data_IF_277499960046
#
_entry.id   IF_277499960046
#
_cell.length_a   1.000
_cell.length_b   1.000
_cell.length_c   1.000
_cell.angle_alpha   90.00
_cell.angle_beta   90.00
_cell.angle_gamma   90.00
#
_symmetry.space_group_name_H-M   'P 1'
#
loop_
_entity.id
_entity.type
_entity.pdbx_description
1 polymer ?
#
# COMPACT_ATOMS: atom_id res chain seq x y z
N UNK A 1 25.23 -21.14 -2.73
CA UNK A 1 24.57 -19.49 -2.81
C UNK A 1 22.81 -19.88 -3.74
N UNK A 2 22.05 -19.98 -3.38
CA UNK A 2 20.53 -20.39 -3.98
C UNK A 2 20.31 -18.89 -4.60
N UNK A 3 19.80 -18.46 -5.85
CA UNK A 3 19.35 -17.68 -6.08
C UNK A 3 17.55 -17.83 -5.87
N UNK A 4 16.93 -16.55 -5.14
CA UNK A 4 15.54 -16.26 -5.31
C UNK A 4 15.31 -14.98 -5.86
N UNK A 5 14.48 -14.98 -6.86
CA UNK A 5 14.37 -13.87 -7.54
C UNK A 5 13.26 -12.88 -6.55
N UNK A 6 13.48 -11.59 -6.91
CA UNK A 6 12.27 -10.83 -5.75
C UNK A 6 10.95 -11.25 -6.09
N UNK A 7 10.83 -11.54 -7.51
CA UNK A 7 9.22 -12.43 -7.69
C UNK A 7 9.05 -13.52 -6.93
N UNK A 8 9.83 -14.51 -6.70
CA UNK A 8 9.51 -15.52 -6.04
C UNK A 8 9.37 -15.56 -4.50
N UNK A 9 10.18 -14.39 -4.48
CA UNK A 9 10.12 -13.64 -2.67
C UNK A 9 8.64 -13.16 -2.45
N UNK A 10 8.27 -11.97 -3.28
CA UNK A 10 6.69 -11.64 -3.27
C UNK A 10 5.69 -12.53 -3.22
N UNK A 11 6.30 -13.64 -4.20
CA UNK A 11 4.72 -14.91 -4.26
C UNK A 11 4.95 -15.36 -2.90
N UNK A 12 5.72 -16.05 -2.59
CA UNK A 12 6.35 -16.66 -1.14
C UNK A 12 5.75 -16.20 0.12
N UNK A 13 5.95 -14.45 -0.01
CA UNK A 13 5.24 -13.77 1.40
C UNK A 13 3.47 -13.39 0.75
N UNK A 14 3.17 -13.48 -0.33
CA UNK A 14 1.68 -13.30 -0.62
C UNK A 14 0.68 -14.66 -0.56
N UNK A 15 1.26 -15.53 -0.09
CA UNK A 15 0.94 -17.18 -0.04
C UNK A 15 0.35 -17.40 0.88
N UNK A 16 1.51 -16.59 2.02
CA UNK A 16 0.94 -16.09 3.72
C UNK A 16 0.30 -14.99 4.13
N UNK A 17 -0.39 -14.26 3.32
CA UNK A 17 -1.52 -13.50 3.67
C UNK A 17 -2.97 -13.34 3.15
N UNK A 18 -3.81 -13.41 3.98
CA UNK A 18 -4.96 -13.78 4.15
C UNK A 18 -5.57 -12.65 3.86
N UNK A 19 -6.50 -12.70 2.69
CA UNK A 19 -7.35 -11.32 2.58
C UNK A 19 -9.21 -11.43 2.69
N UNK A 20 -9.96 -10.33 2.79
CA UNK A 20 -11.17 -10.91 3.21
C UNK A 20 -12.08 -11.47 2.16
N UNK A 21 -12.98 -12.72 2.16
CA UNK A 21 -13.32 -13.65 1.12
C UNK A 21 -14.20 -12.30 0.39
N UNK A 22 -14.75 -11.01 0.38
CA UNK A 22 -15.52 -9.70 0.13
C UNK A 22 -15.14 -10.09 -1.46
N UNK A 23 -13.48 -9.88 -1.38
CA UNK A 23 -12.38 -9.53 -2.58
C UNK A 23 -12.98 -10.07 -3.78
N UNK A 24 -12.75 -9.98 -4.54
CA UNK A 24 -12.67 -10.78 -5.71
C UNK A 24 -11.11 -11.67 -5.71
N UNK A 25 -10.74 -12.43 -6.44
CA UNK A 25 -9.43 -13.41 -6.45
C UNK A 25 -8.77 -12.41 -7.39
N UNK A 26 -8.95 -11.91 -8.20
CA UNK A 26 -7.70 -10.75 -9.06
C UNK A 26 -7.22 -9.65 -7.71
N UNK A 27 -8.67 -8.83 -7.87
CA UNK A 27 -8.61 -8.16 -6.35
C UNK A 27 -7.61 -8.13 -4.84
N UNK A 28 -8.17 -9.61 -4.35
CA UNK A 28 -7.08 -10.53 -3.78
C UNK A 28 -5.75 -10.73 -3.86
N UNK A 29 -5.39 -10.61 -5.36
CA UNK A 29 -4.05 -11.37 -5.62
C UNK A 29 -3.26 -9.81 -5.46
N UNK A 30 -3.74 -8.47 -6.12
CA UNK A 30 -3.50 -7.35 -6.49
C UNK A 30 -3.30 -6.85 -4.78
N UNK A 31 -4.02 -7.21 -4.18
CA UNK A 31 -3.82 -6.30 -2.36
C UNK A 31 -3.03 -7.44 -1.84
N UNK A 32 -2.89 -8.55 -2.13
CA UNK A 32 -1.78 -9.66 -1.24
C UNK A 32 -0.09 -9.02 -2.14
N UNK A 33 -0.02 -8.99 -2.96
CA UNK A 33 1.31 -7.89 -3.40
C UNK A 33 1.87 -6.81 -3.19
N UNK A 34 0.19 -5.73 -3.27
CA UNK A 34 0.73 -4.68 -2.54
C UNK A 34 0.98 -4.66 -0.98
N UNK A 35 0.83 -5.25 -0.05
CA UNK A 35 0.73 -5.34 1.56
C UNK A 35 2.20 -6.17 1.28
N UNK A 36 2.59 -7.16 0.68
CA UNK A 36 3.57 -7.93 1.40
C UNK A 36 4.92 -6.98 0.94
N UNK A 37 4.56 -6.04 -0.24
CA UNK A 37 6.17 -5.49 -1.04
C UNK A 37 6.28 -4.36 0.11
N UNK A 38 4.68 -3.81 0.70
CA UNK A 38 5.14 -2.35 1.45
C UNK A 38 5.57 -2.92 2.52
N UNK A 39 5.38 -4.50 3.25
CA UNK A 39 5.71 -4.81 4.44
C UNK A 39 7.72 -5.47 4.17
N UNK A 40 8.05 -5.99 2.74
CA UNK A 40 9.38 -5.59 2.74
C UNK A 40 9.94 -4.67 2.01
N UNK A 41 9.46 -3.59 1.65
CA UNK A 41 10.43 -2.39 1.52
C UNK A 41 10.36 -1.87 3.26
N UNK A 42 9.43 -1.78 3.96
CA UNK A 42 9.86 -0.99 5.01
C UNK A 42 10.84 -2.09 6.32
N UNK A 43 10.65 -3.35 6.23
CA UNK A 43 12.14 -4.20 6.81
C UNK A 43 13.24 -3.98 5.90
N UNK A 44 13.29 -4.19 5.12
CA UNK A 44 14.91 -3.37 4.14
C UNK A 44 14.63 -2.02 4.65
N UNK A 45 13.83 -0.85 4.35
CA UNK A 45 14.43 0.44 4.72
C UNK A 45 15.16 0.89 6.24
N UNK A 46 14.26 -0.06 6.40
CA UNK A 46 14.75 0.04 8.33
C UNK A 46 15.81 -0.11 8.94
N UNK A 47 16.20 -1.19 8.14
CA UNK A 47 17.73 -2.09 8.87
C UNK A 47 18.63 -2.11 7.33
N UNK A 48 19.25 -1.31 6.96
CA UNK A 48 20.23 -1.05 5.74
C UNK A 48 21.03 -2.02 5.78
N UNK A 49 21.77 -2.29 7.31
CA UNK A 49 22.94 -2.73 7.70
C UNK A 49 23.11 -4.37 7.53
N UNK A 50 21.89 -4.63 7.56
CA UNK A 50 21.11 -6.26 8.18
C UNK A 50 20.55 -6.52 7.04
N UNK A 51 20.28 -6.17 5.49
CA UNK A 51 20.05 -5.96 4.62
C UNK A 51 20.77 -7.44 3.96
N UNK A 52 19.46 -8.52 3.59
CA UNK A 52 20.46 -9.47 2.30
C UNK A 52 20.68 -9.01 0.93
N UNK A 53 22.11 -8.87 0.72
CA UNK A 53 22.68 -8.50 -0.90
C UNK A 53 21.77 -8.53 -1.25
N UNK A 54 21.62 -7.85 -2.65
CA UNK A 54 21.02 -7.92 -3.65
C UNK A 54 22.14 -8.79 -4.73
N UNK A 55 21.71 -9.29 -5.84
CA UNK A 55 22.23 -10.27 -6.39
C UNK A 55 21.22 -10.01 -7.90
N UNK A 56 21.79 -10.23 -8.64
CA UNK A 56 21.58 -9.67 -10.40
C UNK A 56 22.37 -11.09 -11.36
N UNK A 57 21.77 -11.69 -12.25
CA UNK A 57 22.06 -12.21 -12.93
C UNK A 57 22.87 -11.61 -14.48
N UNK A 58 24.62 -12.01 -14.24
CA UNK A 58 25.08 -11.03 -15.39
C UNK A 58 24.65 -11.68 -16.82
N UNK A 59 24.86 -10.56 -17.48
CA UNK A 59 24.27 -11.21 -19.02
C UNK A 59 25.23 -12.02 -19.57
N UNK A 60 26.45 -11.73 -20.10
CA UNK A 60 27.64 -12.89 -20.33
C UNK A 60 27.40 -14.18 -19.76
N UNK A 61 27.67 -14.23 -18.69
CA UNK A 61 28.23 -15.44 -17.46
C UNK A 61 26.91 -16.30 -17.46
N UNK A 62 25.50 -15.59 -17.33
CA UNK A 62 24.59 -16.08 -16.73
C UNK A 62 24.43 -16.45 -15.48
N UNK A 63 26.30 -16.01 -14.54
CA UNK A 63 25.83 -16.58 -13.29
C UNK A 63 25.56 -15.00 -12.55
N UNK A 64 24.86 -15.24 -10.91
CA UNK A 64 24.50 -14.12 -10.13
C UNK A 64 25.37 -13.90 -9.29
N UNK A 65 25.68 -12.45 -9.51
CA UNK A 65 26.54 -11.81 -8.68
C UNK A 65 26.46 -10.62 -7.67
N UNK A 66 26.64 -10.37 -6.46
CA UNK A 66 26.03 -9.09 -6.10
C UNK A 66 26.36 -7.86 -6.20
N UNK A 67 25.52 -7.11 -6.95
CA UNK A 67 25.42 -6.01 -7.32
C UNK A 67 24.50 -4.77 -6.10
N UNK A 68 25.29 -4.03 -6.00
CA UNK A 68 24.41 -2.60 -4.84
C UNK A 68 23.54 -1.99 -5.79
N UNK A 69 23.85 -1.44 -7.16
CA UNK A 69 23.05 -0.91 -8.19
C UNK A 69 22.04 -1.22 -8.12
N UNK A 70 21.66 -2.83 -8.31
CA UNK A 70 20.06 -3.61 -8.67
C UNK A 70 19.64 -3.45 -6.82
N UNK A 71 19.79 -2.45 -6.01
CA UNK A 71 19.70 -2.75 -4.70
C UNK A 71 18.58 -1.32 -4.84
N UNK A 72 18.91 0.15 -5.41
CA UNK A 72 18.08 0.99 -5.26
C UNK A 72 17.35 0.40 -6.79
N UNK A 73 17.19 -0.38 -7.67
CA UNK A 73 16.60 -0.42 -8.66
C UNK A 73 15.12 -1.15 -7.72
N UNK A 74 15.68 -2.34 -7.04
CA UNK A 74 14.15 -3.29 -6.24
C UNK A 74 13.61 -2.55 -5.15
N UNK A 75 14.63 -1.73 -4.20
CA UNK A 75 13.80 -0.56 -3.92
C UNK A 75 12.69 0.11 -4.20
N UNK A 76 13.41 0.69 -5.44
CA UNK A 76 12.07 1.49 -5.90
C UNK A 76 11.24 0.83 -6.65
N UNK A 77 11.42 -0.17 -7.28
CA UNK A 77 10.06 -1.64 -7.37
C UNK A 77 9.24 -2.17 -6.50
N UNK A 78 9.37 -2.66 -5.20
CA UNK A 78 8.86 -2.62 -3.75
C UNK A 78 8.36 -1.21 -3.65
N UNK A 79 8.94 -0.18 -3.64
CA UNK A 79 7.60 0.80 -3.47
C UNK A 79 6.79 1.15 -4.55
N UNK A 80 7.01 0.93 -5.56
CA UNK A 80 5.88 1.11 -6.80
C UNK A 80 4.97 0.14 -6.37
N UNK A 81 5.44 -1.52 -6.21
CA UNK A 81 4.01 -2.57 -5.96
C UNK A 81 3.42 -2.02 -4.54
N UNK A 82 3.94 -1.50 -3.47
CA UNK A 82 3.57 -0.84 -2.29
C UNK A 82 2.20 -0.26 -2.48
N UNK A 83 2.14 0.46 -3.56
CA UNK A 83 1.49 1.29 -4.21
C UNK A 83 0.69 1.08 -4.58
N UNK A 84 0.58 0.40 -5.55
CA UNK A 84 -0.19 -0.56 -6.70
C UNK A 84 -1.48 -0.39 -6.44
N UNK A 85 -1.78 -1.66 -5.50
CA UNK A 85 -3.34 -1.53 -5.48
C UNK A 85 -4.17 -0.36 -5.37
N UNK A 86 -3.56 0.45 -4.27
CA UNK A 86 -4.24 2.23 -4.04
C UNK A 86 -4.29 3.02 -4.90
N UNK A 87 -3.24 3.02 -6.30
CA UNK A 87 -3.40 3.41 -7.27
C UNK A 87 -4.67 3.04 -8.19
N UNK A 88 -4.63 2.09 -8.04
CA UNK A 88 -5.50 1.42 -9.39
C UNK A 88 -7.12 1.31 -8.73
N UNK A 89 -6.84 1.17 -7.22
CA UNK A 89 -8.63 1.22 -6.64
C UNK A 89 -9.23 2.75 -7.45
N UNK A 90 -7.83 3.86 -6.44
CA UNK A 90 -8.28 4.77 -6.93
C UNK A 90 -8.81 5.25 -8.30
N UNK A 91 -8.19 4.83 -9.40
CA UNK A 91 -8.09 5.02 -10.89
C UNK A 91 -9.79 4.26 -11.15
N UNK A 92 -10.02 3.36 -10.74
CA UNK A 92 -11.34 2.34 -11.21
C UNK A 92 -12.38 3.30 -10.60
N UNK A 93 -12.52 3.53 -9.11
CA UNK A 93 -13.24 4.22 -8.89
C UNK A 93 -13.48 5.76 -9.42
N UNK A 94 -12.94 6.49 -9.55
CA UNK A 94 -12.95 7.85 -10.89
C UNK A 94 -13.16 6.96 -12.20
N UNK A 95 -12.59 6.26 -12.77
CA UNK A 95 -13.36 6.16 -14.03
C UNK A 95 -15.06 6.09 -13.91
N UNK A 96 -14.91 4.75 -13.14
CA UNK A 96 -16.64 4.63 -13.01
C UNK A 96 -17.46 5.93 -12.35
N UNK A 97 -16.62 6.17 -11.87
CA UNK A 97 -17.40 7.79 -11.21
C UNK A 97 -17.83 8.75 -12.43
N UNK A 98 -16.74 8.94 -13.38
CA UNK A 98 -16.72 9.69 -14.43
C UNK A 98 -17.73 9.02 -15.82
N UNK A 99 -17.46 7.79 -15.91
CA UNK A 99 -18.49 7.53 -16.99
C UNK A 99 -19.72 7.57 -16.15
N UNK A 100 -20.30 7.05 -15.01
CA UNK A 100 -21.87 7.71 -14.76
C UNK A 100 -21.64 9.06 -14.21
N UNK A 101 -21.14 10.07 -14.24
CA UNK A 101 -21.71 11.34 -14.66
C UNK A 101 -21.76 11.94 -16.07
N UNK A 102 -21.23 10.80 -17.22
CA UNK A 102 -21.22 11.14 -18.38
C UNK A 102 -22.71 10.69 -19.02
N UNK A 103 -23.19 8.80 -18.39
CA UNK A 103 -24.77 8.43 -18.42
C UNK A 103 -25.59 9.35 -18.10
N UNK A 104 -25.57 10.00 -16.54
CA UNK A 104 -26.50 10.36 -15.65
C UNK A 104 -26.72 11.92 -16.86
N UNK A 105 -25.51 12.38 -17.04
CA UNK A 105 -25.53 13.88 -17.65
C UNK A 105 -26.42 13.96 -19.15
N UNK A 106 -25.70 12.66 -19.92
CA UNK A 106 -26.19 12.31 -21.57
C UNK A 106 -28.22 12.17 -21.18
N UNK A 107 -28.00 11.15 -19.97
CA UNK A 107 -29.71 10.47 -20.30
C UNK A 107 -30.56 12.02 -19.92
N UNK A 108 -30.07 12.59 -18.80
CA UNK A 108 -30.77 14.09 -18.38
C UNK A 108 -30.88 15.27 -19.65
N UNK A 109 -29.97 15.14 -20.82
CA UNK A 109 -30.06 15.81 -22.27
C UNK A 109 -31.04 15.01 -22.42
N UNK A 110 -30.95 13.81 -23.22
CA UNK A 110 -32.01 13.21 -24.26
C UNK A 110 -33.50 13.42 -23.33
N UNK A 111 -33.43 13.61 -22.11
CA UNK A 111 -34.97 13.01 -21.60
C UNK A 111 -35.20 14.89 -21.64
N UNK A 112 -34.52 16.03 -21.63
CA UNK A 112 -34.93 17.49 -21.77
C UNK A 112 -35.49 17.68 -23.07
N UNK A 113 -34.73 16.87 -24.30
CA UNK A 113 -35.00 17.52 -25.82
C UNK A 113 -37.07 17.04 -26.06
N UNK A 114 -37.60 18.32 -26.40
CA UNK A 114 -38.75 17.84 -26.73
C UNK A 114 -39.08 16.95 -27.78
N UNK A 115 -38.15 16.33 -29.04
CA UNK A 115 -38.44 15.39 -29.46
C UNK A 115 -37.11 15.07 -29.88
N UNK A 116 -36.84 13.18 -30.01
CA UNK A 116 -36.11 12.38 -30.19
C UNK A 116 -36.31 12.26 -31.75
N UNK A 117 -34.93 12.15 -32.72
CA UNK A 117 -34.95 11.47 -33.44
C UNK A 117 -34.56 9.83 -33.10
N UNK A 118 -34.56 8.94 -34.30
CA UNK A 118 -33.92 7.48 -33.85
C UNK A 118 -33.13 7.23 -33.47
N UNK A 119 -32.09 7.95 -33.91
CA UNK A 119 -30.70 7.39 -33.20
C UNK A 119 -30.81 8.25 -31.83
N UNK A 120 -31.20 9.20 -31.58
CA UNK A 120 -31.10 9.71 -29.80
C UNK A 120 -32.18 8.59 -29.10
N UNK A 121 -33.31 7.68 -30.18
CA UNK A 121 -34.14 7.24 -29.14
C UNK A 121 -33.37 5.87 -28.65
N UNK A 122 -32.26 5.27 -29.75
CA UNK A 122 -31.94 4.13 -29.48
C UNK A 122 -30.72 4.53 -28.44
N UNK A 123 -29.82 5.73 -28.45
CA UNK A 123 -29.02 5.93 -27.83
C UNK A 123 -28.99 6.15 -26.26
N UNK A 124 -30.14 6.74 -25.90
CA UNK A 124 -31.51 6.71 -24.69
C UNK A 124 -31.91 5.18 -24.31
N UNK A 125 -32.39 4.43 -25.24
CA UNK A 125 -32.50 3.07 -24.74
C UNK A 125 -31.04 2.20 -24.36
N UNK A 126 -29.86 2.18 -24.98
CA UNK A 126 -28.80 1.93 -24.72
C UNK A 126 -28.08 2.28 -23.48
N UNK A 127 -28.24 3.87 -23.23
CA UNK A 127 -28.15 4.41 -21.87
C UNK A 127 -28.58 3.83 -20.77
N UNK A 128 -30.20 3.75 -20.94
CA UNK A 128 -30.68 3.46 -19.68
C UNK A 128 -30.46 2.12 -19.13
N UNK A 129 -30.02 1.16 -20.17
CA UNK A 129 -29.71 -0.29 -19.76
C UNK A 129 -27.81 -0.67 -19.64
N UNK A 130 -27.32 0.23 -19.73
CA UNK A 130 -26.30 0.02 -19.62
C UNK A 130 -25.36 0.08 -18.35
N UNK A 131 -24.89 -1.01 -17.88
CA UNK A 131 -24.34 -1.57 -16.74
C UNK A 131 -22.85 -0.95 -17.01
N UNK A 132 -22.41 -0.05 -15.78
CA UNK A 132 -20.95 0.14 -15.93
C UNK A 132 -20.28 -1.09 -15.46
N UNK A 133 -19.30 -1.43 -16.46
CA UNK A 133 -18.48 -2.68 -15.63
C UNK A 133 -17.86 -2.38 -14.38
N UNK A 134 -18.42 -3.27 -13.01
CA UNK A 134 -17.64 -3.22 -12.14
C UNK A 134 -16.21 -3.25 -11.75
N UNK A 135 -15.59 -3.95 -13.19
CA UNK A 135 -14.42 -4.34 -13.16
C UNK A 135 -14.34 -3.22 -14.58
N UNK A 136 -13.36 -2.22 -14.39
CA UNK A 136 -12.80 -1.75 -15.77
C UNK A 136 -11.42 -2.14 -15.85
N UNK A 137 -10.74 -3.00 -16.62
CA UNK A 137 -9.81 -3.51 -16.65
C UNK A 137 -8.41 -2.76 -16.30
N UNK A 138 -7.85 -2.97 -15.37
CA UNK A 138 -6.46 -1.71 -15.41
C UNK A 138 -5.64 -3.24 -15.05
N UNK A 139 -4.96 -3.31 -16.34
CA UNK A 139 -4.04 -5.06 -16.27
C UNK A 139 -2.88 -4.23 -15.61
N UNK A 140 -2.11 -5.24 -14.72
CA UNK A 140 -0.27 -4.69 -14.49
C UNK A 140 0.48 -4.45 -15.04
N UNK A 141 1.23 -3.04 -14.99
CA UNK A 141 1.95 -2.16 -15.34
C UNK A 141 1.44 -1.00 -16.53
N UNK A 142 -0.40 -1.00 -16.58
CA UNK A 142 -0.22 0.21 -17.80
C UNK A 142 0.21 1.38 -16.94
N UNK A 143 0.86 2.09 -17.81
CA UNK A 143 1.01 3.62 -17.66
C UNK A 143 -0.27 4.30 -17.97
N UNK A 144 -0.23 4.98 -16.73
CA UNK A 144 -1.64 5.80 -16.13
C UNK A 144 -1.84 6.95 -17.29
N UNK A 145 -1.13 7.40 -17.90
CA UNK A 145 -0.82 8.24 -19.21
C UNK A 145 -1.19 8.08 -20.35
N UNK A 146 -0.04 6.49 -20.73
CA UNK A 146 -0.15 6.45 -22.03
C UNK A 146 -1.28 5.11 -22.79
N UNK A 147 -1.75 4.32 -21.53
CA UNK A 147 -2.47 3.21 -21.49
C UNK A 147 -1.76 1.93 -21.64
N UNK A 148 -0.33 2.07 -22.39
CA UNK A 148 0.40 1.16 -22.42
C UNK A 148 1.45 0.62 -21.32
N UNK A 149 0.84 -1.10 -21.53
CA UNK A 149 1.70 -2.02 -20.47
C UNK A 149 3.59 -1.18 -20.54
N UNK A 150 4.15 -0.97 -19.23
CA UNK A 150 5.62 -0.94 -19.25
C UNK A 150 6.17 -2.18 -18.47
N UNK A 151 5.86 -3.36 -20.15
CA UNK A 151 6.19 -4.78 -19.62
C UNK A 151 7.74 -5.01 -19.07
N UNK A 152 8.19 -3.93 -19.82
CA UNK A 152 9.99 -3.78 -19.36
C UNK A 152 10.70 -3.79 -17.96
N UNK A 153 9.68 -2.66 -17.28
CA UNK A 153 9.73 -2.92 -15.93
C UNK A 153 9.32 -4.17 -15.06
N UNK A 154 8.59 -4.76 -15.55
CA UNK A 154 7.97 -5.96 -14.58
C UNK A 154 8.94 -7.26 -15.17
N UNK A 155 9.70 -7.28 -16.14
CA UNK A 155 10.83 -8.48 -16.14
C UNK A 155 11.91 -8.00 -15.69
N UNK A 156 12.20 -7.22 -14.74
CA UNK A 156 13.18 -6.80 -14.36
C UNK A 156 13.11 -7.79 -12.29
N UNK A 157 11.85 -8.13 -12.18
CA UNK A 157 12.33 -8.58 -10.97
C UNK A 157 12.14 -9.93 -11.10
N UNK A 158 12.39 -10.55 -11.81
CA UNK A 158 12.82 -11.99 -12.16
C UNK A 158 14.18 -12.19 -12.18
N UNK A 159 14.93 -10.74 -12.61
CA UNK A 159 16.30 -10.89 -12.77
C UNK A 159 17.04 -10.51 -12.01
N UNK A 160 16.70 -9.54 -10.80
CA UNK A 160 17.22 -9.05 -9.37
C UNK A 160 16.64 -10.28 -8.54
N UNK A 161 17.03 -10.12 -7.21
CA UNK A 161 17.00 -11.03 -6.31
C UNK A 161 18.17 -10.98 -5.06
N UNK A 162 18.31 -12.46 -4.30
CA UNK A 162 18.60 -12.68 -3.05
C UNK A 162 19.64 -13.76 -2.80
N UNK A 163 20.17 -13.94 -2.75
CA UNK A 163 20.73 -15.59 -1.82
C UNK A 163 19.37 -15.88 -0.93
N UNK A 164 19.40 -17.19 -1.04
CA UNK A 164 18.07 -18.06 -0.35
C UNK A 164 18.17 -17.97 1.39
N UNK A 165 19.05 -18.52 1.31
CA UNK A 165 20.10 -18.77 2.75
C UNK A 165 20.04 -17.67 3.69
N UNK A 166 20.50 -16.45 3.14
CA UNK A 166 20.85 -15.28 3.77
C UNK A 166 19.24 -14.82 3.72
N UNK A 167 18.32 -14.17 2.52
CA UNK A 167 17.11 -14.07 3.18
C UNK A 167 16.13 -14.48 3.70
N UNK A 168 16.45 -16.25 3.81
CA UNK A 168 15.18 -16.86 4.61
C UNK A 168 15.82 -16.14 6.01
N UNK A 169 17.08 -17.01 6.63
CA UNK A 169 17.59 -16.02 7.83
C UNK A 169 16.87 -14.55 8.25
N UNK A 170 17.10 -13.60 7.10
CA UNK A 170 16.41 -12.41 7.00
C UNK A 170 14.74 -12.28 7.91
N UNK A 171 14.12 -13.10 7.19
CA UNK A 171 12.76 -13.07 7.04
C UNK A 171 12.33 -13.69 8.13
N UNK A 172 13.39 -14.62 8.70
CA UNK A 172 12.57 -15.20 10.04
C UNK A 172 13.15 -14.47 11.23
N UNK A 173 14.48 -13.81 10.63
CA UNK A 173 14.67 -12.85 12.29
C UNK A 173 13.48 -11.64 12.52
N UNK A 174 13.22 -11.36 11.19
CA UNK A 174 11.97 -10.42 11.31
C UNK A 174 10.58 -10.22 11.13
N UNK A 175 10.54 -11.76 11.66
CA UNK A 175 8.97 -12.52 11.66
C UNK A 175 7.97 -12.26 10.33
N UNK A 176 8.68 -11.61 9.50
CA UNK A 176 8.24 -11.88 8.21
C UNK A 176 7.60 -13.09 7.54
N UNK A 177 6.31 -13.41 7.81
CA UNK A 177 5.88 -14.97 7.13
C UNK A 177 6.22 -15.50 5.67
N UNK A 178 6.72 -16.48 5.37
CA UNK A 178 7.34 -16.74 3.91
C UNK A 178 6.87 -18.07 3.68
N UNK A 179 6.83 -18.56 2.53
CA UNK A 179 7.20 -20.30 2.16
C UNK A 179 8.33 -21.12 1.68
N UNK A 180 9.45 -19.98 1.66
CA UNK A 180 10.74 -20.34 0.92
C UNK A 180 11.76 -21.29 1.81
N UNK A 181 11.31 -21.66 3.10
CA UNK A 181 11.82 -22.38 3.99
C UNK A 181 11.69 -24.04 3.72
N UNK A 182 11.27 -24.09 2.61
CA UNK A 182 10.98 -25.86 2.42
C UNK A 182 11.95 -26.72 2.14
N UNK A 183 12.46 -27.29 3.21
CA UNK A 183 13.34 -28.27 3.34
C UNK A 183 13.57 -28.81 5.02
N UNK A 184 12.95 -30.22 4.93
CA UNK A 184 13.31 -30.74 6.29
C UNK A 184 12.36 -31.06 7.22
N UNK A 185 10.89 -31.70 7.19
CA UNK A 185 10.72 -32.70 8.19
C UNK A 185 10.14 -32.09 9.72
N UNK A 186 10.34 -30.60 9.70
CA UNK A 186 9.52 -29.87 11.18
C UNK A 186 8.24 -28.93 10.75
N UNK A 187 7.58 -30.24 10.79
CA UNK A 187 6.08 -29.42 10.36
C UNK A 187 5.48 -28.60 11.81
N UNK A 188 6.22 -27.60 11.71
CA UNK A 188 5.70 -26.15 12.79
C UNK A 188 4.66 -25.77 11.68
N UNK A 189 3.70 -26.33 12.03
CA UNK A 189 2.25 -25.30 11.67
C UNK A 189 2.38 -23.71 11.77
N UNK A 190 2.21 -23.49 10.58
CA UNK A 190 2.14 -21.66 10.62
C UNK A 190 1.65 -21.28 11.57
N UNK A 191 2.58 -20.59 12.46
CA UNK A 191 1.74 -19.87 13.84
C UNK A 191 0.86 -18.59 13.30
N UNK A 192 -0.32 -19.17 13.32
CA UNK A 192 -1.28 -18.18 12.78
C UNK A 192 -0.95 -17.02 13.89
N UNK A 193 -0.09 -16.13 13.61
CA UNK A 193 0.34 -14.74 13.71
C UNK A 193 -1.10 -14.00 13.76
N UNK A 194 -1.98 -13.88 14.87
CA UNK A 194 -3.17 -13.05 14.98
C UNK A 194 -2.83 -11.97 14.55
N UNK A 195 -3.84 -11.13 14.11
CA UNK A 195 -4.01 -9.53 13.97
C UNK A 195 -3.48 -8.97 14.96
N UNK A 196 -3.03 -9.39 16.06
CA UNK A 196 -3.07 -8.81 17.74
C UNK A 196 -1.05 -8.37 17.83
N UNK A 197 -0.66 -9.72 17.25
CA UNK A 197 0.83 -9.73 17.47
C UNK A 197 1.46 -8.74 16.18
N UNK A 198 0.91 -8.61 15.05
CA UNK A 198 0.96 -7.35 14.20
C UNK A 198 1.18 -5.85 14.97
N UNK A 199 -0.09 -5.93 15.87
CA UNK A 199 -0.45 -4.74 16.17
C UNK A 199 0.92 -4.07 17.10
N UNK A 200 0.96 -5.45 18.03
CA UNK A 200 1.66 -5.10 19.34
C UNK A 200 3.31 -5.17 18.45
N UNK A 201 4.22 -5.84 17.17
CA UNK A 201 5.30 -5.43 16.79
C UNK A 201 5.43 -4.03 16.44
N UNK A 202 4.04 -3.16 15.50
CA UNK A 202 4.54 -1.77 15.27
C UNK A 202 3.95 -0.81 16.83
N UNK A 203 3.71 -1.18 17.79
CA UNK A 203 3.46 -0.55 18.79
C UNK A 203 4.73 -0.22 19.30
N UNK A 204 5.32 -1.60 19.64
CA UNK A 204 7.19 -1.60 19.99
C UNK A 204 7.83 -0.88 19.26
N UNK A 205 7.55 -0.92 18.00
CA UNK A 205 8.67 -0.34 16.84
C UNK A 205 8.23 1.79 17.31
N UNK A 206 6.90 1.60 17.55
CA UNK A 206 6.44 3.01 17.69
C UNK A 206 7.05 3.75 19.02
N UNK A 207 7.47 2.61 19.90
CA UNK A 207 7.42 3.42 21.61
C UNK A 207 9.16 3.50 21.70
N UNK A 208 9.76 2.41 20.92
CA UNK A 208 11.62 2.25 20.61
C UNK A 208 11.45 3.86 19.81
N UNK A 209 11.52 4.32 18.81
CA UNK A 209 10.88 5.16 17.79
C UNK A 209 10.64 6.60 19.12
N UNK A 210 9.92 6.80 19.92
CA UNK A 210 9.68 7.84 20.73
C UNK A 210 10.54 7.52 22.03
N UNK A 211 11.03 6.49 22.45
CA UNK A 211 12.01 6.75 23.31
C UNK A 211 13.67 6.98 22.84
N UNK A 212 13.61 6.92 21.31
CA UNK A 212 14.82 7.58 20.71
C UNK A 212 15.04 8.99 20.43
N UNK A 213 13.99 9.42 19.71
CA UNK A 213 13.63 10.70 19.72
C UNK A 213 13.76 11.77 20.44
N UNK A 214 13.55 11.69 22.05
CA UNK A 214 13.04 12.51 23.40
C UNK A 214 12.18 13.32 22.62
N UNK A 215 11.57 13.13 21.91
CA UNK A 215 10.13 13.98 22.22
C UNK A 215 9.00 13.98 23.30
N UNK A 216 8.54 14.72 23.56
CA UNK A 216 7.86 14.94 25.30
C UNK A 216 6.64 15.26 24.08
N UNK A 217 5.83 13.84 24.03
CA UNK A 217 4.75 13.53 23.05
C UNK A 217 3.60 12.73 24.38
N UNK A 218 2.76 13.56 24.63
CA UNK A 218 1.25 13.07 24.89
C UNK A 218 0.70 12.54 23.84
N UNK A 219 0.33 11.16 24.10
CA UNK A 219 -0.20 10.06 22.98
C UNK A 219 -2.19 10.63 23.55
N UNK A 220 -2.77 11.04 22.91
CA UNK A 220 -4.23 11.42 22.64
C UNK A 220 -5.58 10.11 21.84
N UNK A 221 -6.18 9.42 22.85
CA UNK A 221 -6.78 7.99 22.22
C UNK A 221 -7.05 8.18 21.16
N UNK A 222 -7.15 7.23 20.19
CA UNK A 222 -7.04 6.45 18.87
C UNK A 222 -8.64 6.84 18.66
N UNK A 223 -9.05 6.99 17.50
CA UNK A 223 -10.31 7.37 16.62
C UNK A 223 -10.16 6.13 15.68
N UNK A 224 -9.03 5.42 15.03
CA UNK A 224 -9.45 4.28 14.09
C UNK A 224 -8.08 3.81 14.25
N UNK A 225 -8.13 2.17 13.69
CA UNK A 225 -7.21 1.33 14.07
C UNK A 225 -6.13 1.93 13.32
N UNK A 226 -5.45 2.57 12.22
CA UNK A 226 -4.69 3.22 11.89
C UNK A 226 -4.26 4.52 11.88
N UNK A 227 -5.07 5.41 13.09
CA UNK A 227 -4.57 6.87 13.12
C UNK A 227 -4.13 7.03 14.36
N UNK A 228 -3.21 7.82 14.64
CA UNK A 228 -2.95 8.16 16.55
C UNK A 228 -2.74 9.74 16.30
N UNK A 229 -3.17 10.01 17.33
CA UNK A 229 -3.35 11.36 17.44
C UNK A 229 -1.98 12.48 18.48
N UNK A 230 -1.10 12.97 18.16
CA UNK A 230 -0.02 13.38 19.20
C UNK A 230 -0.01 15.19 19.43
N UNK A 231 0.23 15.15 20.59
CA UNK A 231 0.14 16.07 21.02
C UNK A 231 2.00 16.81 21.80
N UNK A 232 2.35 17.84 21.29
CA UNK A 232 3.83 17.91 21.81
C UNK A 232 3.32 19.68 21.83
N UNK A 233 3.98 20.59 22.71
CA UNK A 233 4.10 21.62 22.65
C UNK A 233 2.64 22.39 23.01
N UNK A 234 1.93 21.91 22.86
CA UNK A 234 0.20 22.62 22.57
C UNK A 234 -0.09 22.61 20.52
N UNK A 235 0.66 21.94 19.60
CA UNK A 235 0.29 21.52 18.45
C UNK A 235 -0.06 19.94 18.78
N UNK A 236 -1.09 19.93 17.53
CA UNK A 236 -1.75 19.20 17.29
C UNK A 236 -1.59 18.07 15.87
N UNK A 237 -0.78 17.13 16.05
CA UNK A 237 -0.15 16.34 15.00
C UNK A 237 -1.30 14.74 14.77
N UNK A 238 -1.42 14.45 13.31
CA UNK A 238 -2.27 13.44 12.99
C UNK A 238 -0.77 12.25 12.54
N UNK A 239 -0.32 11.16 13.25
CA UNK A 239 0.68 9.80 12.54
C UNK A 239 -0.09 9.43 11.87
N UNK A 240 0.41 8.67 11.13
CA UNK A 240 -0.17 7.54 9.80
C UNK A 240 0.86 6.50 10.26
N UNK A 241 0.29 5.63 11.07
CA UNK A 241 1.24 3.92 11.62
C UNK A 241 1.42 3.51 10.05
N UNK A 242 0.84 3.60 9.11
CA UNK A 242 1.23 2.59 8.19
C UNK A 242 2.54 3.62 7.64
N UNK A 243 2.66 4.55 7.23
CA UNK A 243 3.58 5.40 6.23
C UNK A 243 5.07 6.29 7.71
N UNK A 244 4.45 6.19 8.80
CA UNK A 244 4.97 6.77 10.07
C UNK A 244 5.01 8.77 9.34
N UNK A 245 3.93 8.61 8.80
CA UNK A 245 4.41 10.48 8.34
C UNK A 245 3.32 11.19 9.47
N UNK A 246 4.02 12.41 9.60
CA UNK A 246 3.12 13.29 10.46
C UNK A 246 2.65 14.41 9.80
N UNK A 247 1.07 14.59 10.07
CA UNK A 247 0.55 15.59 9.07
C UNK A 247 0.26 16.95 10.10
N UNK A 248 0.73 18.02 10.12
CA UNK A 248 0.09 19.24 11.25
C UNK A 248 -1.99 19.43 10.90
N UNK A 249 -2.28 19.23 12.43
CA UNK A 249 -3.35 19.89 11.87
C UNK A 249 -3.74 20.79 12.85
N UNK A 250 -2.49 21.63 13.51
CA UNK A 250 -2.99 23.43 14.21
C UNK A 250 -2.98 23.27 15.47
N UNK A 251 -2.99 24.06 16.37
CA UNK A 251 -2.73 24.18 17.68
C UNK A 251 -3.77 23.63 18.32
N UNK A 252 -3.58 22.69 19.15
CA UNK A 252 -5.07 22.03 20.62
C UNK A 252 -6.26 23.10 20.75
N UNK A 253 -5.45 24.40 21.18
CA UNK A 253 -5.90 25.42 21.70
C UNK A 253 -7.64 25.83 20.48
N UNK A 254 -6.76 25.78 19.22
CA UNK A 254 -8.02 25.98 18.30
C UNK A 254 -8.58 25.49 17.90
N UNK A 255 -8.36 23.95 17.80
CA UNK A 255 -9.28 22.55 17.34
C UNK A 255 -10.29 22.27 18.29
N UNK A 256 -10.04 22.69 19.63
CA UNK A 256 -11.32 22.12 21.04
C UNK A 256 -11.31 23.91 21.41
N UNK A 257 -12.65 24.00 20.79
CA UNK A 257 -12.78 25.45 20.74
C UNK A 257 -12.95 25.96 22.84
N UNK A 258 -11.78 25.57 23.54
CA UNK A 258 -12.28 26.12 24.58
C UNK A 258 -12.48 27.60 24.57
N UNK A 259 -13.43 28.38 24.55
CA UNK A 259 -14.35 29.57 24.69
C UNK A 259 -13.01 30.14 25.91
N UNK A 260 -12.11 30.93 25.44
CA UNK A 260 -11.53 31.92 27.06
C UNK A 260 -12.86 32.58 27.38
N UNK A 261 -13.65 32.20 28.84
CA UNK A 261 -14.51 33.33 29.33
C UNK A 261 -13.71 34.62 29.36
N UNK A 262 -14.24 35.71 28.78
CA UNK A 262 -14.09 36.72 28.08
C UNK A 262 -14.08 37.02 29.46
N UNK A 263 -12.88 37.62 30.28
CA UNK A 263 -13.10 38.70 31.64
C UNK A 263 -13.79 40.03 31.50
N UNK A 264 -14.65 39.91 32.72
CA UNK A 264 -15.14 41.44 32.75
C UNK A 264 -14.20 42.51 32.56
N UNK A 265 -14.40 43.69 31.86
CA UNK A 265 -13.82 45.04 32.09
C UNK A 265 -13.75 45.31 33.67
N UNK A 266 -12.82 45.41 34.37
CA UNK A 266 -12.30 46.41 35.36
C UNK A 266 -13.01 47.81 35.41
N UNK A 267 -14.03 48.45 35.61
CA UNK A 267 -13.67 49.74 35.60
C UNK A 267 -13.44 50.37 36.60
N UNK A 268 -12.36 51.49 36.41
CA UNK A 268 -11.75 52.16 36.44
C UNK A 268 -11.72 53.97 35.63
#
# INVERSE_FOLDING_TARGET
MEFVSLDDVLNSMADCVTVSPRVDADEAAELKFSKVAATFHEVLHNFPDLRPKWMERHKETGRYLQNDAVCDEGMKMLIHMAGWYQRESTLRAETHRAEQRYIDHRLAFLRAMPSLDDHEKEELSVLQHREIPKKIAVGPGRDIHSGQYRMDKFFRRWQIGFDRTALVAFLNQYGINHTLGGGSGSEKKPTTVTGGDTYNLREASFNAWLEESKVDITVLKVKTIFEQMAQTNGELWKINLNSFRTEFWGRYADTHGIKKKAGRPSNK
#
